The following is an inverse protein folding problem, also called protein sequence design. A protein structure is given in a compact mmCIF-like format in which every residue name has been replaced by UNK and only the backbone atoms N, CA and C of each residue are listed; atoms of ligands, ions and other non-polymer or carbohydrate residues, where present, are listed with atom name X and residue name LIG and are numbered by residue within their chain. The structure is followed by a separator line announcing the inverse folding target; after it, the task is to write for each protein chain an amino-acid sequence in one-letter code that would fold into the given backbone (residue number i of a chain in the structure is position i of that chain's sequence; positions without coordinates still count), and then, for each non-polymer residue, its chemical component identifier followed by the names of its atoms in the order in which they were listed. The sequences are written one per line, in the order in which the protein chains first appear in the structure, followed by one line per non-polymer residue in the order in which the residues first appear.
data_IF_656115448287
#
_entry.id   IF_656115448287
#
_cell.length_a   1.000
_cell.length_b   1.000
_cell.length_c   1.000
_cell.angle_alpha   90.00
_cell.angle_beta   90.00
_cell.angle_gamma   90.00
#
_symmetry.space_group_name_H-M   'P 1'
#
loop_
_entity.id
_entity.type
_entity.pdbx_description
1 polymer ?
#
# COMPACT_ATOMS: atom_id res chain seq x y z
N UNK A 1 9.93 -5.23 7.53
CA UNK A 1 8.61 -4.80 8.43
C UNK A 1 8.05 -3.68 8.51
N UNK A 2 8.92 -2.44 8.57
CA UNK A 2 8.45 -0.93 8.42
C UNK A 2 8.46 0.05 6.71
N UNK A 3 8.51 -1.17 5.99
CA UNK A 3 8.83 -0.25 4.37
C UNK A 3 7.62 0.73 4.54
N UNK A 4 6.69 1.00 5.34
CA UNK A 4 5.60 2.27 4.92
C UNK A 4 6.03 3.33 5.47
N UNK A 5 7.47 3.27 6.78
CA UNK A 5 7.52 4.11 7.83
C UNK A 5 8.80 5.22 6.58
N UNK A 6 9.38 4.52 5.70
CA UNK A 6 10.11 5.57 4.43
C UNK A 6 9.44 6.14 3.67
N UNK A 7 8.06 5.94 3.13
CA UNK A 7 7.05 6.23 2.41
C UNK A 7 7.10 7.82 3.19
N UNK A 8 6.87 7.86 4.39
CA UNK A 8 7.05 9.06 5.43
C UNK A 8 7.89 10.19 4.71
N UNK A 9 8.64 10.20 4.18
CA UNK A 9 9.74 11.05 3.36
C UNK A 9 9.09 11.51 2.30
N UNK A 10 8.34 11.03 1.45
CA UNK A 10 7.35 11.59 0.35
C UNK A 10 6.26 12.65 0.47
N UNK A 11 6.29 13.84 0.63
CA UNK A 11 5.40 14.91 0.73
C UNK A 11 3.89 14.37 0.71
N UNK A 12 3.35 13.72 -0.23
CA UNK A 12 2.01 13.70 -0.60
C UNK A 12 1.65 12.46 0.62
N UNK A 13 2.40 11.88 0.62
CA UNK A 13 2.02 10.49 1.69
C UNK A 13 2.73 10.86 2.80
N UNK A 14 3.15 11.84 3.72
CA UNK A 14 3.18 12.52 4.75
C UNK A 14 1.40 12.86 4.73
N UNK A 15 1.34 14.01 3.99
CA UNK A 15 0.39 14.66 4.25
C UNK A 15 -1.16 14.27 4.35
N UNK A 16 -1.05 13.27 3.31
CA UNK A 16 -2.26 11.80 3.23
C UNK A 16 -2.60 11.18 5.02
N UNK A 17 -1.25 11.01 5.32
CA UNK A 17 -1.01 9.94 6.19
C UNK A 17 -0.51 10.85 7.78
N UNK A 18 -1.75 11.40 8.17
CA UNK A 18 -2.02 12.53 9.64
C UNK A 18 -1.97 11.66 10.96
N UNK A 19 -2.90 10.11 10.87
CA UNK A 19 -3.19 10.18 11.98
C UNK A 19 -3.15 8.38 12.19
N UNK A 20 -3.44 8.27 13.55
CA UNK A 20 -3.30 6.60 14.03
C UNK A 20 -3.86 6.13 14.84
N UNK A 21 -3.36 5.09 15.66
CA UNK A 21 -3.95 4.88 16.78
C UNK A 21 -2.67 3.65 17.31
N UNK A 22 -2.55 3.71 19.11
CA UNK A 22 -2.07 2.87 20.16
C UNK A 22 -2.21 2.32 21.00
N UNK A 23 -2.43 1.37 21.22
CA UNK A 23 -3.33 0.31 22.45
C UNK A 23 -1.86 0.25 23.41
N UNK A 24 -2.74 0.64 24.60
CA UNK A 24 -1.45 0.57 25.90
C UNK A 24 -2.13 0.10 26.93
N UNK A 25 -1.63 -0.32 28.32
CA UNK A 25 -2.38 -0.18 29.58
C UNK A 25 -3.76 -0.45 29.10
N UNK A 26 -4.51 -1.25 28.18
CA UNK A 26 -5.86 -1.24 28.14
C UNK A 26 -6.59 -0.35 27.77
N UNK A 27 -5.66 0.86 27.31
CA UNK A 27 -6.90 1.72 26.72
C UNK A 27 -6.37 1.47 25.22
N UNK A 28 -7.05 2.36 24.52
CA UNK A 28 -6.95 2.63 22.57
C UNK A 28 -6.75 4.26 23.22
N UNK A 29 -5.25 4.78 22.30
CA UNK A 29 -5.58 6.71 22.21
C UNK A 29 -5.14 7.21 20.97
N UNK A 30 -5.45 7.98 19.98
CA UNK A 30 -5.27 8.68 19.07
C UNK A 30 -3.71 8.80 19.11
N UNK A 31 -2.93 8.71 17.78
CA UNK A 31 -1.78 9.58 17.50
C UNK A 31 -1.55 10.23 16.13
N UNK A 32 -1.40 11.79 16.16
CA UNK A 32 -1.02 13.03 14.99
C UNK A 32 0.07 12.85 15.07
N UNK A 33 0.25 12.47 13.73
CA UNK A 33 1.85 12.63 13.06
C UNK A 33 2.33 13.98 12.90
N UNK A 34 3.43 14.19 13.34
CA UNK A 34 3.61 15.83 13.19
C UNK A 34 5.25 15.76 12.35
N UNK A 35 5.76 14.94 12.36
CA UNK A 35 7.22 14.78 11.61
C UNK A 35 7.92 13.98 11.42
N UNK A 36 8.45 14.03 10.06
CA UNK A 36 9.75 12.97 9.48
C UNK A 36 11.14 13.60 9.53
N UNK A 37 11.76 12.43 10.01
CA UNK A 37 13.10 13.00 9.99
C UNK A 37 13.57 11.48 9.70
N UNK A 38 14.82 12.03 9.51
CA UNK A 38 16.13 11.13 8.60
C UNK A 38 17.42 11.74 9.30
N UNK A 39 17.88 10.27 10.00
CA UNK A 39 19.00 10.88 11.12
C UNK A 39 20.03 9.57 10.97
N UNK A 40 21.28 9.88 11.55
CA UNK A 40 22.35 8.75 11.90
C UNK A 40 21.42 7.92 12.96
N UNK A 41 22.31 6.46 13.39
CA UNK A 41 21.89 5.69 14.49
C UNK A 41 22.33 5.95 15.40
N UNK A 42 23.18 6.54 15.64
CA UNK A 42 23.94 7.14 16.87
C UNK A 42 23.74 8.69 16.99
N UNK A 43 22.56 9.04 16.43
CA UNK A 43 22.46 10.73 16.83
C UNK A 43 21.77 10.51 18.27
N UNK A 44 22.85 10.67 19.35
CA UNK A 44 21.95 10.82 20.96
C UNK A 44 21.61 11.81 20.82
N UNK A 45 21.35 13.00 20.31
CA UNK A 45 20.46 14.30 20.56
C UNK A 45 18.75 13.95 20.33
N UNK A 46 18.76 12.78 19.50
CA UNK A 46 17.44 12.30 18.98
C UNK A 46 17.20 10.77 19.68
N UNK A 47 18.02 10.06 19.90
CA UNK A 47 17.90 8.74 20.30
C UNK A 47 17.99 8.89 22.13
N UNK A 48 17.14 9.77 22.85
CA UNK A 48 17.20 10.14 24.53
C UNK A 48 15.87 10.23 24.67
N UNK A 49 15.49 9.09 25.35
CA UNK A 49 14.52 9.27 25.64
C UNK A 49 14.07 8.94 27.14
N UNK A 50 12.71 9.30 27.37
CA UNK A 50 12.32 9.62 29.37
C UNK A 50 13.27 11.38 29.77
N UNK A 51 13.03 12.49 28.71
CA UNK A 51 13.90 13.74 29.08
C UNK A 51 12.82 14.34 30.21
N UNK A 52 13.51 14.78 31.46
CA UNK A 52 12.87 15.08 32.89
C UNK A 52 12.92 16.58 33.00
N UNK A 53 12.00 17.04 33.12
CA UNK A 53 12.02 18.29 33.14
C UNK A 53 11.44 19.13 31.88
N UNK A 54 10.67 20.05 32.20
CA UNK A 54 9.90 21.11 30.70
C UNK A 54 10.81 21.67 30.37
N UNK A 55 11.88 22.40 30.78
CA UNK A 55 12.90 23.23 29.76
C UNK A 55 13.58 22.32 28.75
N UNK A 56 14.14 21.27 29.39
CA UNK A 56 14.65 20.12 28.67
C UNK A 56 14.03 19.63 27.28
N UNK A 57 12.44 19.14 28.29
CA UNK A 57 11.99 18.49 26.97
C UNK A 57 11.26 19.86 25.72
N UNK A 58 11.34 21.21 26.06
CA UNK A 58 11.26 22.06 24.99
C UNK A 58 12.13 22.11 24.71
N UNK A 59 13.51 22.04 25.14
CA UNK A 59 14.62 21.85 23.97
C UNK A 59 14.82 20.79 22.99
N UNK A 60 14.64 19.85 23.26
CA UNK A 60 14.23 18.50 22.61
C UNK A 60 13.21 18.77 21.60
N UNK A 61 12.12 18.95 21.84
CA UNK A 61 11.01 19.18 20.92
C UNK A 61 11.55 20.42 19.64
N UNK A 62 12.42 21.56 20.20
CA UNK A 62 12.73 22.68 19.47
C UNK A 62 13.54 22.23 18.50
N UNK A 63 14.40 21.23 18.76
CA UNK A 63 15.58 20.47 17.64
C UNK A 63 14.79 19.42 16.84
N UNK A 64 14.17 18.68 17.15
CA UNK A 64 13.44 17.58 16.54
C UNK A 64 13.05 18.58 15.29
N UNK A 65 12.11 19.81 15.52
CA UNK A 65 11.62 20.17 14.99
C UNK A 65 12.15 20.98 13.80
N UNK A 66 14.22 21.24 14.56
CA UNK A 66 15.02 21.63 13.41
C UNK A 66 15.38 20.75 12.09
N UNK A 67 15.63 19.41 12.44
CA UNK A 67 16.22 18.27 11.73
C UNK A 67 14.88 17.69 11.21
N UNK A 68 13.61 18.05 11.10
CA UNK A 68 12.45 17.28 10.12
C UNK A 68 12.70 17.09 9.10
N UNK A 69 12.69 16.72 8.50
CA UNK A 69 12.20 16.92 6.48
C UNK A 69 11.10 16.87 6.15
N UNK A 70 10.02 16.82 7.35
CA UNK A 70 8.56 16.94 6.85
C UNK A 70 8.05 17.38 7.80
N UNK A 71 7.03 18.58 8.74
CA UNK A 71 6.73 18.55 9.53
C UNK A 71 5.41 19.47 9.33
N UNK A 72 4.58 19.39 10.59
CA UNK A 72 2.89 20.31 10.65
C UNK A 72 2.83 21.03 11.85
N UNK A 73 2.51 21.93 11.73
CA UNK A 73 2.25 22.92 12.86
C UNK A 73 1.28 22.10 13.24
N UNK A 74 1.61 21.71 14.54
CA UNK A 74 0.71 21.43 15.75
C UNK A 74 1.04 21.95 17.24
N UNK A 75 -0.04 21.76 18.11
CA UNK A 75 0.38 22.55 19.74
C UNK A 75 0.56 21.33 19.94
N UNK A 76 1.93 21.46 20.86
CA UNK A 76 2.13 20.51 21.87
C UNK A 76 2.37 21.57 23.27
N UNK A 77 1.77 20.97 24.26
CA UNK A 77 1.56 21.37 25.33
C UNK A 77 2.52 20.47 26.14
N UNK A 78 2.70 21.39 28.02
CA UNK A 78 3.89 20.57 28.61
C UNK A 78 3.87 18.81 28.81
N UNK A 79 1.96 18.98 29.09
CA UNK A 79 1.71 17.24 29.08
C UNK A 79 1.62 16.54 27.98
N UNK A 80 1.48 16.55 26.71
CA UNK A 80 1.75 16.13 26.06
C UNK A 80 2.76 14.97 25.70
N UNK A 81 2.11 13.61 25.24
CA UNK A 81 3.70 13.12 25.04
C UNK A 81 3.61 12.46 23.85
N UNK A 82 5.02 12.44 23.68
CA UNK A 82 5.05 11.72 21.82
C UNK A 82 5.82 10.58 21.81
N UNK A 83 5.69 10.40 20.38
CA UNK A 83 6.47 8.49 19.98
C UNK A 83 7.17 8.91 19.06
N UNK A 84 8.11 8.40 18.69
CA UNK A 84 9.37 8.04 18.29
C UNK A 84 9.13 6.90 17.66
N UNK A 85 8.46 6.57 16.24
CA UNK A 85 8.70 5.50 15.49
C UNK A 85 10.09 5.02 14.40
N UNK A 86 11.36 4.30 14.85
CA UNK A 86 12.86 4.61 13.95
C UNK A 86 12.75 3.03 13.12
N UNK A 87 13.44 3.33 12.12
CA UNK A 87 13.61 2.05 11.17
C UNK A 87 14.79 2.62 10.36
N UNK A 88 15.22 1.19 10.20
CA UNK A 88 16.81 1.23 8.64
C UNK A 88 15.92 2.21 7.63
N UNK A 89 16.99 3.34 7.35
CA UNK A 89 16.79 3.84 6.13
C UNK A 89 17.94 3.01 5.35
N UNK A 90 17.62 1.99 4.25
CA UNK A 90 18.43 1.24 3.54
C UNK A 90 19.36 1.32 2.99
N UNK A 91 19.39 3.04 2.02
CA UNK A 91 20.02 3.37 1.25
C UNK A 91 21.13 4.55 1.73
N UNK A 92 21.50 4.31 3.24
CA UNK A 92 22.78 5.16 3.97
C UNK A 92 23.04 4.41 4.97
N UNK A 93 24.13 4.29 5.33
CA UNK A 93 25.06 3.27 6.10
C UNK A 93 24.33 4.54 7.54
N UNK A 94 24.48 3.59 8.30
CA UNK A 94 23.64 3.99 9.80
C UNK A 94 22.27 4.53 9.85
N UNK A 95 21.83 4.73 8.27
CA UNK A 95 20.70 5.85 8.39
C UNK A 95 19.52 5.32 8.94
N UNK A 96 18.52 6.26 9.72
CA UNK A 96 17.12 5.84 10.29
C UNK A 96 15.93 6.80 10.06
N UNK A 97 14.97 5.95 9.12
CA UNK A 97 13.75 6.57 9.23
C UNK A 97 13.28 6.88 10.70
N UNK A 98 12.61 8.32 10.99
CA UNK A 98 11.65 8.30 12.28
C UNK A 98 10.83 9.46 11.81
N UNK A 99 9.32 8.42 12.26
CA UNK A 99 8.30 9.36 12.38
C UNK A 99 8.05 9.47 13.82
N UNK A 100 7.61 10.81 14.02
CA UNK A 100 7.17 11.41 15.07
C UNK A 100 5.58 11.26 15.06
N UNK A 101 5.06 11.44 16.06
CA UNK A 101 3.22 11.46 16.75
C UNK A 101 3.13 11.71 18.20
N UNK A 102 2.13 12.76 17.87
CA UNK A 102 1.47 13.13 19.26
C UNK A 102 0.44 12.22 19.99
N UNK A 103 0.61 11.82 20.89
CA UNK A 103 -0.47 10.72 21.61
C UNK A 103 -1.54 11.66 22.03
N UNK A 104 -2.91 11.41 21.73
CA UNK A 104 -4.05 12.21 21.86
C UNK A 104 -5.42 11.26 22.37
N UNK A 105 -6.06 11.59 22.87
CA UNK A 105 -7.09 10.92 23.71
C UNK A 105 -7.98 10.57 23.17
N UNK A 106 -8.43 11.50 21.78
CA UNK A 106 -9.20 11.05 20.57
C UNK A 106 -9.14 10.23 19.61
N UNK A 107 -9.71 9.41 19.68
CA UNK A 107 -8.90 7.98 18.52
C UNK A 107 -9.71 8.97 17.17
N UNK A 108 -8.35 9.23 15.98
CA UNK A 108 -9.46 9.42 14.58
C UNK A 108 -10.20 8.12 14.13
N UNK A 109 -10.67 8.49 13.26
CA UNK A 109 -11.60 7.78 12.67
C UNK A 109 -10.64 7.38 11.89
N UNK A 110 -10.24 5.86 11.35
CA UNK A 110 -9.43 5.43 10.45
C UNK A 110 -9.98 5.43 9.27
N UNK A 111 -9.10 6.66 8.67
CA UNK A 111 -9.51 7.40 7.02
C UNK A 111 -8.43 6.48 6.26
N UNK A 112 -7.73 5.56 6.23
CA UNK A 112 -7.14 5.05 5.44
C UNK A 112 -8.13 3.53 4.36
N UNK A 113 -8.80 4.36 3.79
CA UNK A 113 -9.50 3.68 2.91
C UNK A 113 -9.36 1.81 2.93
N UNK A 114 -9.78 1.04 4.04
CA UNK A 114 -10.18 -0.01 3.14
C UNK A 114 -10.25 -0.21 2.32
N UNK A 115 -9.40 -0.62 0.97
CA UNK A 115 -9.71 -0.33 -0.23
C UNK A 115 -10.70 -1.48 -0.66
N UNK A 116 -11.65 -0.70 -0.68
CA UNK A 116 -12.70 -1.53 -0.95
C UNK A 116 -12.33 -2.07 -2.60
N UNK A 117 -12.09 -3.65 -2.11
CA UNK A 117 -11.98 -4.64 -3.61
C UNK A 117 -12.98 -4.28 -4.41
N UNK A 118 -12.48 -3.79 -5.42
CA UNK A 118 -13.14 -3.28 -6.40
C UNK A 118 -13.67 -4.74 -7.18
N UNK A 119 -15.16 -4.94 -7.64
CA UNK A 119 -15.78 -6.50 -7.70
C UNK A 119 -14.60 -6.52 -8.96
N UNK A 120 -14.68 -8.37 -8.79
CA UNK A 120 -13.96 -9.20 -10.10
C UNK A 120 -14.87 -8.67 -11.37
N UNK A 121 -13.95 -8.53 -12.52
CA UNK A 121 -12.26 -8.69 -12.33
C UNK A 121 -11.35 -7.42 -12.28
N UNK A 122 -11.47 -6.47 -11.86
CA UNK A 122 -11.03 -5.20 -11.74
C UNK A 122 -9.88 -5.70 -10.40
N UNK A 123 -10.10 -6.05 -9.29
CA UNK A 123 -9.22 -6.72 -8.22
C UNK A 123 -7.53 -8.00 -8.42
N UNK A 124 -7.88 -8.53 -10.21
CA UNK A 124 -6.89 -8.57 -10.46
C UNK A 124 -6.05 -8.25 -11.22
N UNK A 125 -6.30 -6.72 -11.47
CA UNK A 125 -5.53 -6.13 -12.15
C UNK A 125 -4.67 -5.29 -11.64
N UNK A 126 -5.14 -4.37 -10.33
CA UNK A 126 -5.31 -2.90 -9.89
C UNK A 126 -3.75 -3.07 -9.61
N UNK A 127 -2.71 -3.85 -9.56
CA UNK A 127 -1.54 -3.47 -8.75
C UNK A 127 -0.03 -3.53 -10.59
N UNK A 128 -1.18 -3.76 -11.56
CA UNK A 128 -0.09 -3.22 -12.55
C UNK A 128 -0.51 -2.19 -13.74
N UNK A 129 0.60 -1.61 -14.65
CA UNK A 129 0.38 -0.63 -15.07
C UNK A 129 -0.97 -0.86 -16.33
N UNK A 130 -0.98 -2.06 -16.92
CA UNK A 130 -2.00 -2.64 -17.68
C UNK A 130 -3.45 -2.11 -17.05
N UNK A 131 -3.52 -2.68 -15.33
CA UNK A 131 -4.38 -2.43 -14.37
C UNK A 131 -5.40 -1.45 -14.54
N UNK A 132 -4.51 -0.14 -14.07
CA UNK A 132 -5.08 1.05 -14.62
C UNK A 132 -6.16 1.59 -15.85
N UNK A 133 -5.28 0.75 -17.18
CA UNK A 133 -6.14 1.19 -18.05
C UNK A 133 -7.37 -0.51 -17.78
N UNK A 134 -7.05 -1.34 -17.57
CA UNK A 134 -8.31 -2.43 -17.60
C UNK A 134 -9.74 -1.23 -16.21
N UNK A 135 -9.28 -0.72 -15.60
CA UNK A 135 -10.21 -0.37 -14.56
C UNK A 135 -10.63 0.75 -15.07
N UNK A 136 -10.51 1.42 -16.15
CA UNK A 136 -11.46 2.47 -16.58
C UNK A 136 -12.64 1.35 -17.24
N UNK A 137 -12.72 0.45 -17.91
CA UNK A 137 -13.78 -0.20 -18.65
C UNK A 137 -14.83 -0.91 -18.35
N UNK A 138 -15.81 0.21 -18.47
CA UNK A 138 -17.34 -0.32 -18.08
C UNK A 138 -17.18 -2.44 -18.09
N UNK A 139 -18.44 -2.63 -17.02
CA UNK A 139 -18.60 -4.19 -16.50
C UNK A 139 -19.37 -5.02 -18.22
N UNK A 140 -19.90 -4.14 -18.55
CA UNK A 140 -20.68 -5.04 -19.75
C UNK A 140 -19.55 -5.13 -20.68
N UNK A 141 -18.73 -4.21 -20.68
CA UNK A 141 -17.30 -4.74 -21.66
C UNK A 141 -16.64 -6.58 -21.71
N UNK A 142 -16.73 -5.63 -20.10
CA UNK A 142 -15.66 -7.92 -20.03
C UNK A 142 -17.14 -9.00 -20.08
N UNK A 143 -18.11 -8.72 -20.60
CA UNK A 143 -19.17 -9.88 -20.97
C UNK A 143 -19.08 -9.87 -22.28
N UNK A 144 -19.10 -9.10 -23.04
CA UNK A 144 -19.26 -8.72 -24.04
C UNK A 144 -17.72 -9.49 -24.75
N UNK A 145 -16.19 -9.42 -24.04
CA UNK A 145 -15.31 -10.29 -24.48
C UNK A 145 -14.94 -11.71 -23.84
N UNK A 146 -15.49 -12.06 -23.10
CA UNK A 146 -16.16 -13.43 -23.13
C UNK A 146 -16.77 -13.98 -23.75
N UNK A 147 -18.17 -13.47 -24.34
CA UNK A 147 -19.02 -13.99 -25.41
C UNK A 147 -18.14 -14.13 -26.70
N UNK A 148 -17.56 -13.47 -27.08
CA UNK A 148 -16.19 -13.20 -28.14
C UNK A 148 -15.58 -14.68 -28.21
N UNK A 149 -14.88 -14.40 -26.95
CA UNK A 149 -13.62 -15.77 -26.11
C UNK A 149 -14.82 -17.34 -26.88
N UNK A 150 -15.84 -16.70 -26.18
CA UNK A 150 -16.70 -18.22 -26.09
C UNK A 150 -17.55 -18.55 -27.94
N UNK A 151 -17.35 -17.82 -28.73
CA UNK A 151 -17.62 -18.01 -29.90
C UNK A 151 -16.81 -18.24 -30.76
N UNK A 152 -15.69 -17.71 -30.22
CA UNK A 152 -14.26 -18.12 -30.66
C UNK A 152 -13.47 -19.95 -30.61
N UNK A 153 -13.96 -20.01 -29.60
CA UNK A 153 -14.24 -21.19 -28.97
C UNK A 153 -14.88 -22.27 -29.47
N UNK A 154 -15.99 -22.28 -29.73
CA UNK A 154 -16.93 -22.84 -30.89
C UNK A 154 -16.50 -23.55 -31.99
N UNK A 155 -16.50 -21.58 -32.68
CA UNK A 155 -15.81 -21.80 -34.16
C UNK A 155 -14.96 -23.02 -34.29
N UNK A 156 -13.51 -22.38 -33.12
CA UNK A 156 -12.29 -23.93 -33.14
C UNK A 156 -12.50 -25.18 -32.98
N UNK A 157 -14.16 -25.37 -31.92
CA UNK A 157 -14.47 -26.74 -31.64
C UNK A 157 -15.16 -27.32 -33.25
N UNK A 158 -15.77 -26.24 -33.64
CA UNK A 158 -16.50 -26.84 -34.98
C UNK A 158 -15.17 -27.24 -35.89
N UNK A 159 -14.60 -26.12 -36.45
CA UNK A 159 -13.37 -26.74 -37.44
C UNK A 159 -12.43 -28.08 -36.89
N UNK A 160 -12.53 -28.16 -35.62
CA UNK A 160 -11.79 -29.55 -34.97
C UNK A 160 -12.82 -30.57 -35.51
N UNK A 161 -13.61 -30.69 -34.96
CA UNK A 161 -15.15 -31.36 -35.57
C UNK A 161 -14.93 -32.00 -37.01
N UNK A 162 -14.98 -30.80 -38.01
CA UNK A 162 -15.11 -30.87 -39.44
C UNK A 162 -13.70 -31.57 -39.61
N UNK A 163 -12.35 -31.09 -39.13
CA UNK A 163 -11.39 -31.56 -39.68
C UNK A 163 -11.15 -33.32 -39.18
N UNK A 164 -11.97 -33.83 -38.01
CA UNK A 164 -12.34 -34.74 -37.37
C UNK A 164 -13.22 -35.78 -38.45
N UNK A 165 -14.35 -35.16 -38.68
CA UNK A 165 -14.88 -36.07 -39.75
C UNK A 165 -14.59 -36.31 -41.10
N UNK A 166 -14.14 -35.28 -41.96
CA UNK A 166 -13.26 -35.45 -42.90
C UNK A 166 -11.83 -36.75 -42.58
N UNK A 167 -11.30 -36.58 -41.91
CA UNK A 167 -10.10 -37.78 -41.33
C UNK A 167 -10.74 -39.28 -41.50
N UNK A 168 -12.12 -39.30 -40.79
CA UNK A 168 -12.84 -40.22 -40.60
C UNK A 168 -13.25 -40.87 -41.88
N UNK A 169 -13.70 -39.74 -43.14
CA UNK A 169 -14.44 -40.18 -44.48
C UNK A 169 -13.29 -40.63 -45.17
N UNK A 170 -12.46 -39.91 -45.20
CA UNK A 170 -11.11 -40.58 -45.66
C UNK A 170 -10.50 -41.84 -45.23
N UNK A 171 -10.66 -42.28 -44.21
CA UNK A 171 -10.09 -44.27 -43.31
C UNK A 171 -10.68 -45.26 -44.08
N UNK A 172 -12.49 -44.22 -44.11
CA UNK A 172 -13.57 -45.67 -44.33
C UNK A 172 -13.50 -45.35 -45.94
N UNK A 173 -13.17 -44.72 -46.57
CA UNK A 173 -12.58 -44.81 -48.13
C UNK A 173 -11.36 -45.42 -48.15
N UNK A 174 -10.37 -45.17 -47.33
CA UNK A 174 -9.37 -46.14 -47.94
C UNK A 174 -9.27 -47.40 -47.41
N UNK A 175 -10.06 -48.02 -46.35
CA UNK A 175 -10.29 -49.26 -45.99
C UNK A 175 -11.26 -49.79 -46.66
N UNK A 176 -12.17 -49.51 -47.71
CA UNK A 176 -13.30 -50.08 -48.53
C UNK A 176 -12.22 -50.26 -50.14
N UNK A 177 -11.32 -49.39 -50.26
CA UNK A 177 -10.52 -49.38 -51.75
C UNK A 177 -9.60 -50.95 -51.45
N UNK A 178 -9.34 -51.56 -50.07
CA UNK A 178 -8.23 -52.22 -49.81
C UNK A 178 -9.18 -53.86 -49.74
N UNK A 179 -9.83 -53.77 -49.73
CA UNK A 179 -10.94 -55.38 -49.86
C UNK A 179 -11.67 -55.52 -51.24
#
# INVERSE_FOLDING_TARGET
MFGDVAKFSDKEFFDQHRYGSIYYNGVEKGLEIFEMLEVDAYDFNIYDPGINGDDRRQEYIDHLLSVAIHKRDITLGPNDHIILLSTCFLDVTNGRHIVVAKITDTVPKNTFHTKKSKPFPYSVFDDSSLGRFLSSIPLWIWYIILFILLLLLIFLLIILYLILRRRREAKEEADSITD
#
